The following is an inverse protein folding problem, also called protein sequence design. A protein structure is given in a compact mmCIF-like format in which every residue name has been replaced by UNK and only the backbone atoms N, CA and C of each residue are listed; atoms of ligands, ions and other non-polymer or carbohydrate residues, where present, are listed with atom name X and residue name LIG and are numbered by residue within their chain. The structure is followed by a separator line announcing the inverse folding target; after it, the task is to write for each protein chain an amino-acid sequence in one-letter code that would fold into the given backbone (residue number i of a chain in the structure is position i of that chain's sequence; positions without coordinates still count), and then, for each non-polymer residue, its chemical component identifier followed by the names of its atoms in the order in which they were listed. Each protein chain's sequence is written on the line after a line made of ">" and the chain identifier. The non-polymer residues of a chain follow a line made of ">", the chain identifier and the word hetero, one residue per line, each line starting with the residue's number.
data_IF_603407771674
#
_entry.id   IF_603407771674
#
_cell.length_a   1.000
_cell.length_b   1.000
_cell.length_c   1.000
_cell.angle_alpha   90.00
_cell.angle_beta   90.00
_cell.angle_gamma   90.00
#
_symmetry.space_group_name_H-M   'P 1'
#
loop_
_entity.id
_entity.type
_entity.pdbx_description
1 polymer ?
#
# COMPACT_ATOMS: atom_id res chain seq x y z
N UNK A 1 13.74 8.37 0.66
CA UNK A 1 13.32 6.63 -0.22
C UNK A 1 13.39 6.85 -1.65
N UNK A 2 13.84 5.41 -2.26
CA UNK A 2 13.63 5.47 -3.30
C UNK A 2 12.43 4.69 -3.72
N UNK A 3 12.05 5.38 -5.13
CA UNK A 3 10.39 4.46 -5.67
C UNK A 3 10.28 3.13 -4.94
N UNK A 4 12.04 1.98 -5.74
CA UNK A 4 11.63 0.72 -5.48
C UNK A 4 12.00 0.19 -4.15
N UNK A 5 12.71 0.90 -3.11
CA UNK A 5 12.65 0.93 -1.37
C UNK A 5 10.77 0.95 -0.90
N UNK A 6 10.03 1.77 -1.59
CA UNK A 6 8.90 2.03 -1.22
C UNK A 6 7.92 0.89 -1.87
N UNK A 7 8.07 0.70 -3.09
CA UNK A 7 7.27 -0.33 -3.71
C UNK A 7 7.81 -1.97 -2.77
N UNK A 8 8.94 -2.15 -2.55
CA UNK A 8 9.37 -3.40 -1.62
C UNK A 8 8.83 -3.21 -0.11
N UNK A 9 8.55 -2.15 0.31
CA UNK A 9 8.03 -2.13 1.60
C UNK A 9 6.60 -2.28 1.45
N UNK A 10 5.51 -1.95 0.67
CA UNK A 10 4.16 -1.67 0.00
C UNK A 10 4.34 -3.18 -0.17
N UNK A 11 4.83 -4.18 -1.13
CA UNK A 11 4.32 -5.24 -1.73
C UNK A 11 4.65 -6.27 -0.36
N UNK A 12 5.66 -5.83 0.52
CA UNK A 12 6.10 -7.20 1.80
C UNK A 12 4.66 -6.65 2.73
N UNK A 13 4.60 -5.84 3.29
CA UNK A 13 3.34 -5.37 3.85
C UNK A 13 1.82 -5.80 3.23
N UNK A 14 0.97 -6.19 2.22
CA UNK A 14 0.33 -7.36 1.35
C UNK A 14 0.86 -8.12 1.43
N UNK A 15 2.05 -9.15 1.51
CA UNK A 15 2.20 -10.35 1.57
C UNK A 15 1.87 -10.75 3.13
N UNK A 16 2.17 -10.04 3.79
CA UNK A 16 1.77 -10.03 5.44
C UNK A 16 0.12 -10.37 6.09
N UNK A 17 -0.39 -10.13 4.49
CA UNK A 17 -1.89 -9.97 4.73
C UNK A 17 -2.50 -10.71 3.69
N UNK A 18 -1.81 -10.42 2.50
CA UNK A 18 -2.31 -11.97 1.18
C UNK A 18 -0.82 -12.16 0.83
N UNK A 19 -0.34 -13.26 1.30
CA UNK A 19 1.01 -13.85 1.06
C UNK A 19 1.30 -14.47 -0.40
N UNK A 20 0.03 -14.63 -0.84
CA UNK A 20 0.13 -15.02 -2.38
C UNK A 20 0.49 -13.94 -3.71
N UNK A 21 0.68 -12.52 -3.15
CA UNK A 21 0.52 -11.64 -4.17
C UNK A 21 1.97 -11.02 -4.33
N UNK A 22 2.38 -11.50 -5.95
CA UNK A 22 3.64 -11.09 -6.46
C UNK A 22 3.33 -9.56 -7.29
N UNK A 23 4.74 -9.30 -6.98
CA UNK A 23 4.86 -7.66 -7.40
C UNK A 23 4.45 -7.66 -8.69
N UNK A 24 4.99 -8.78 -9.75
CA UNK A 24 5.01 -7.97 -11.20
C UNK A 24 3.37 -8.53 -11.86
N UNK A 25 2.67 -9.00 -10.36
CA UNK A 25 0.41 -9.13 -10.90
C UNK A 25 0.50 -7.72 -10.71
N UNK A 26 0.68 -6.36 -9.85
CA UNK A 26 0.35 -5.59 -9.75
C UNK A 26 0.55 -4.90 -10.73
N UNK A 27 -0.74 -4.29 -11.31
CA UNK A 27 -1.27 -3.43 -12.60
C UNK A 27 -0.97 -1.90 -11.38
N UNK A 28 -0.25 -1.15 -11.94
CA UNK A 28 -0.01 0.25 -10.90
C UNK A 28 -1.20 1.52 -10.72
N UNK A 29 -1.54 1.26 -12.34
CA UNK A 29 -2.92 2.40 -12.32
C UNK A 29 -4.58 1.42 -12.29
N UNK A 30 -4.28 0.19 -11.61
CA UNK A 30 -6.16 -0.44 -10.85
C UNK A 30 -5.71 -0.61 -9.88
N UNK A 31 -7.03 -0.54 -9.27
CA UNK A 31 -7.42 -0.44 -7.61
C UNK A 31 -7.16 -1.81 -6.87
N UNK A 32 -5.66 -1.30 -5.98
CA UNK A 32 -4.57 -2.34 -5.56
C UNK A 32 -5.70 -3.43 -4.62
N UNK A 33 -6.89 -3.09 -3.72
CA UNK A 33 -7.46 -3.71 -3.32
C UNK A 33 -8.28 -4.54 -4.04
N UNK A 34 -8.55 -4.95 -5.30
CA UNK A 34 -9.11 -5.63 -5.66
C UNK A 34 -8.32 -6.46 -7.05
N UNK A 35 -7.00 -6.01 -6.72
CA UNK A 35 -5.98 -6.83 -7.52
C UNK A 35 -5.42 -8.51 -6.56
N UNK A 36 -5.47 -7.59 -5.15
CA UNK A 36 -5.19 -8.70 -4.07
C UNK A 36 -5.98 -9.48 -3.19
N UNK A 37 -7.65 -9.23 -3.83
CA UNK A 37 -8.79 -9.93 -3.25
C UNK A 37 -8.79 -9.46 -2.06
N UNK A 38 -8.68 -8.11 -1.11
CA UNK A 38 -8.65 -7.59 -0.01
C UNK A 38 -9.68 -7.36 0.32
N UNK A 39 -10.56 -7.64 1.48
CA UNK A 39 -11.55 -6.76 1.69
C UNK A 39 -11.55 -5.24 2.86
N UNK A 40 -12.29 -5.30 3.53
CA UNK A 40 -12.40 -3.56 3.75
C UNK A 40 -11.67 -4.05 5.21
N UNK A 41 -11.56 -4.69 5.77
CA UNK A 41 -10.76 -4.69 7.29
C UNK A 41 -9.03 -4.92 6.68
N UNK A 42 -9.01 -6.41 5.51
CA UNK A 42 -7.56 -6.33 5.37
C UNK A 42 -7.33 -5.25 4.98
N UNK A 43 -8.02 -4.43 4.14
CA UNK A 43 -7.15 -3.21 3.47
C UNK A 43 -7.14 -1.83 4.56
N UNK A 44 -7.74 -1.95 5.11
CA UNK A 44 -7.55 -1.21 6.83
C UNK A 44 -6.30 -1.53 7.52
N UNK A 45 -6.34 -2.74 7.90
CA UNK A 45 -4.96 -3.65 8.54
C UNK A 45 -3.59 -3.25 7.26
N UNK A 46 -4.04 -3.57 6.21
CA UNK A 46 -2.73 -3.14 5.26
C UNK A 46 -2.29 -1.68 5.81
N UNK A 47 -3.05 -0.40 5.76
CA UNK A 47 -2.73 1.09 5.95
C UNK A 47 -2.20 0.93 7.43
N UNK A 48 -2.90 0.18 8.31
CA UNK A 48 -2.00 0.23 10.08
C UNK A 48 -0.33 -0.58 9.49
N UNK A 49 -0.66 -1.46 9.20
CA UNK A 49 0.93 -2.00 8.54
C UNK A 49 1.89 -0.98 8.23
N UNK A 50 1.55 -0.34 7.07
CA UNK A 50 2.00 0.89 6.09
C UNK A 50 2.60 1.48 7.23
N UNK A 51 1.33 2.31 8.07
CA UNK A 51 1.85 3.10 9.27
C UNK A 51 2.77 2.61 10.08
N UNK A 52 2.67 1.40 10.36
CA UNK A 52 4.11 1.02 11.58
C UNK A 52 5.17 0.98 10.97
N UNK A 53 5.59 0.03 9.27
CA UNK A 53 6.35 -0.15 9.05
C UNK A 53 7.16 1.33 8.44
N UNK A 54 6.99 2.14 7.76
CA UNK A 54 7.43 3.21 6.88
C UNK A 54 7.26 4.39 8.17
N UNK A 55 6.39 4.45 8.91
CA UNK A 55 6.81 5.49 10.79
C UNK A 55 5.75 6.96 10.20
N UNK A 56 5.22 6.42 8.94
CA UNK A 56 4.07 7.54 8.25
C UNK A 56 2.73 7.63 8.77
N UNK A 57 1.78 9.20 9.02
CA UNK A 57 0.70 9.04 9.59
C UNK A 57 -0.42 8.97 8.08
N UNK A 58 -1.65 8.01 8.51
CA UNK A 58 -1.92 7.81 6.99
C UNK A 58 -3.68 8.04 8.04
N UNK A 59 -4.16 8.99 7.61
CA UNK A 59 -5.07 9.61 8.44
C UNK A 59 -5.82 8.92 7.54
N UNK A 60 -7.31 8.28 8.42
CA UNK A 60 -8.74 8.12 7.17
C UNK A 60 -9.30 8.89 6.29
N UNK A 61 -9.25 10.29 6.76
CA UNK A 61 -9.45 11.09 5.80
C UNK A 61 -9.13 11.07 4.31
N UNK A 62 -7.35 10.82 4.02
CA UNK A 62 -6.98 10.32 3.01
C UNK A 62 -7.62 8.97 2.46
N UNK A 63 -8.05 7.73 3.05
CA UNK A 63 -8.33 6.62 2.81
C UNK A 63 -8.96 6.56 1.39
N UNK A 64 -9.64 7.37 1.07
CA UNK A 64 -10.20 8.01 -0.30
C UNK A 64 -9.57 7.94 -1.69
N UNK A 65 -8.41 8.27 -1.30
CA UNK A 65 -7.10 9.02 -1.90
C UNK A 65 -6.27 7.59 -2.27
N UNK A 66 -5.69 6.65 -1.54
CA UNK A 66 -5.38 5.60 -1.74
C UNK A 66 -6.22 4.21 -2.22
N UNK A 67 -6.15 4.84 -3.57
CA UNK A 67 -7.05 3.42 -4.69
C UNK A 67 -6.40 2.65 -5.35
N UNK A 68 -4.82 3.28 -5.81
CA UNK A 68 -3.57 2.25 -6.63
C UNK A 68 -3.03 2.02 -6.34
N UNK A 69 -1.82 1.39 -6.89
CA UNK A 69 -0.64 1.39 -6.11
C UNK A 69 0.29 2.37 -6.86
N UNK A 70 0.06 3.19 -7.99
CA UNK A 70 0.86 4.51 -7.97
C UNK A 70 0.12 6.11 -6.98
N UNK A 71 -1.35 5.67 -6.58
CA UNK A 71 -1.57 6.56 -5.94
C UNK A 71 -1.04 7.00 -4.48
N UNK A 72 -1.06 5.35 -3.72
CA UNK A 72 -0.11 4.66 -2.44
C UNK A 72 1.22 5.22 -2.65
N UNK A 73 2.23 4.72 -3.69
CA UNK A 73 3.61 5.39 -4.08
C UNK A 73 3.93 6.81 -3.98
N UNK A 74 2.80 7.34 -4.70
CA UNK A 74 3.13 9.00 -4.66
C UNK A 74 2.37 9.55 -3.34
N UNK A 75 1.66 9.13 -2.88
CA UNK A 75 1.20 9.79 -1.61
C UNK A 75 2.24 9.13 -0.48
N UNK A 76 2.89 8.01 -0.36
CA UNK A 76 3.99 7.28 1.10
C UNK A 76 5.62 8.43 0.29
N UNK A 77 5.37 8.50 -0.90
CA UNK A 77 6.51 9.24 -0.99
C UNK A 77 6.59 11.06 -0.25
N UNK A 78 5.17 11.09 -0.57
CA UNK A 78 5.50 12.90 0.17
C UNK A 78 5.68 12.66 1.81
N UNK A 79 5.14 11.53 2.50
CA UNK A 79 5.47 11.30 3.76
C UNK A 79 6.44 10.89 4.42
N UNK A 80 7.73 10.28 3.93
CA UNK A 80 8.52 9.32 4.00
C UNK A 80 10.06 11.12 3.78
N UNK A 81 10.29 11.30 4.77
CA UNK A 81 11.27 12.32 4.20
C UNK A 81 12.92 11.27 4.37
#
# INVERSE_FOLDING_TARGET
>A
MKQQELLAAVVSTLKSIAPEVEENDLVADQPLRNQVDLDSMDWLNFLIGLHHKLKVDIPESDYARLRTLNDLLEYLRTKVT
#
